data_IF_250144922653
#
_entry.id   IF_250144922653
#
_cell.length_a   1.000
_cell.length_b   1.000
_cell.length_c   1.000
_cell.angle_alpha   90.00
_cell.angle_beta   90.00
_cell.angle_gamma   90.00
#
_symmetry.space_group_name_H-M   'P 1'
#
loop_
_entity.id
_entity.type
_entity.pdbx_description
1 polymer ?
#
# COMPACT_ATOMS: atom_id res chain seq x y z
N UNK A 1 -36.94 -16.22 18.33
CA UNK A 1 -37.46 -15.06 18.89
C UNK A 1 -35.50 -14.38 19.41
N UNK A 2 -34.73 -13.54 19.20
CA UNK A 2 -33.92 -12.94 18.97
C UNK A 2 -32.82 -13.16 18.32
N UNK A 3 -32.74 -12.75 17.62
CA UNK A 3 -31.51 -12.73 16.32
C UNK A 3 -31.30 -11.05 15.88
N UNK A 4 -31.65 -10.03 17.03
CA UNK A 4 -31.29 -8.52 16.56
C UNK A 4 -30.55 -7.86 17.37
N UNK A 5 -29.64 -7.42 17.47
CA UNK A 5 -28.58 -6.40 17.93
C UNK A 5 -26.76 -6.93 18.12
N UNK A 6 -26.72 -6.92 16.67
CA UNK A 6 -24.76 -6.98 16.75
C UNK A 6 -24.34 -5.85 15.70
N UNK A 7 -25.21 -4.92 15.49
CA UNK A 7 -24.94 -3.37 14.39
C UNK A 7 -25.67 -2.13 14.72
N UNK A 8 -24.77 -1.60 15.66
CA UNK A 8 -24.74 -0.03 16.14
C UNK A 8 -23.51 0.00 17.49
N UNK A 9 -21.95 -0.40 16.88
CA UNK A 9 -21.19 0.49 17.75
C UNK A 9 -19.81 0.94 16.77
N UNK A 10 -20.00 1.56 15.72
CA UNK A 10 -18.94 2.29 15.21
C UNK A 10 -19.29 3.84 15.11
N UNK A 11 -18.31 4.26 16.30
CA UNK A 11 -18.11 5.92 15.63
C UNK A 11 -19.40 6.73 17.05
N UNK A 12 -18.47 6.82 17.66
CA UNK A 12 -18.96 8.21 19.09
C UNK A 12 -17.93 8.05 19.61
N UNK A 13 -17.11 8.01 19.40
CA UNK A 13 -15.35 8.78 19.81
C UNK A 13 -14.60 9.27 19.25
N UNK A 14 -14.46 10.78 19.70
CA UNK A 14 -13.36 11.37 18.69
C UNK A 14 -11.80 10.94 18.69
N UNK A 15 -11.68 9.65 18.52
CA UNK A 15 -10.47 9.38 18.52
C UNK A 15 -9.97 9.43 16.91
N UNK A 16 -8.85 9.37 17.16
CA UNK A 16 -8.02 9.71 16.04
C UNK A 16 -8.06 8.91 15.24
N UNK A 17 -8.03 9.43 14.22
CA UNK A 17 -7.84 7.83 12.82
C UNK A 17 -6.60 7.23 13.10
N UNK A 18 -6.64 6.00 13.08
CA UNK A 18 -5.19 5.51 13.30
C UNK A 18 -5.07 4.59 11.56
N UNK A 19 -4.20 4.72 11.51
CA UNK A 19 -3.93 3.87 9.37
C UNK A 19 -2.39 3.08 9.65
N UNK A 20 -2.55 2.25 9.33
CA UNK A 20 -1.13 1.10 9.16
C UNK A 20 -0.79 1.00 7.61
N UNK A 21 0.46 1.67 7.17
CA UNK A 21 1.20 1.36 6.17
C UNK A 21 2.47 0.19 6.28
N UNK A 22 2.29 -0.73 5.04
CA UNK A 22 2.77 -2.03 4.86
C UNK A 22 3.47 -2.09 3.45
N UNK A 23 4.75 -2.36 3.29
CA UNK A 23 5.54 -2.51 2.24
C UNK A 23 6.56 -2.46 2.19
N UNK A 24 7.20 -1.70 1.38
CA UNK A 24 8.77 -2.21 0.97
C UNK A 24 9.11 -0.51 1.10
N UNK A 25 10.32 -0.40 -0.05
CA UNK A 25 10.95 0.87 -0.14
C UNK A 25 9.98 2.07 -0.36
N UNK A 26 9.00 1.91 -0.92
CA UNK A 26 8.51 3.06 -1.64
C UNK A 26 7.71 3.48 -0.73
N UNK A 27 7.05 2.67 0.47
CA UNK A 27 6.51 3.14 1.61
C UNK A 27 7.47 3.55 2.62
N UNK A 28 8.97 3.29 3.12
CA UNK A 28 9.50 3.01 3.92
C UNK A 28 10.66 4.20 3.63
N UNK A 29 10.63 5.02 2.44
CA UNK A 29 11.75 6.17 1.71
C UNK A 29 11.67 7.76 2.95
N UNK A 30 12.67 8.19 3.06
CA UNK A 30 12.12 9.57 3.67
C UNK A 30 12.75 10.81 2.28
N UNK A 31 13.61 10.52 1.02
CA UNK A 31 13.19 11.32 0.24
C UNK A 31 13.76 12.86 0.78
N UNK A 32 14.65 12.72 1.55
CA UNK A 32 15.34 13.99 2.46
C UNK A 32 14.10 14.75 3.68
N UNK A 33 13.25 13.82 3.92
CA UNK A 33 12.19 14.37 4.61
C UNK A 33 12.69 13.17 6.45
N UNK A 34 12.11 14.33 7.78
CA UNK A 34 12.87 13.13 8.56
C UNK A 34 11.83 12.35 9.41
N UNK A 35 10.87 11.93 8.40
CA UNK A 35 10.05 10.85 8.42
C UNK A 35 9.74 10.11 6.91
N UNK A 36 8.95 8.82 6.50
CA UNK A 36 9.10 8.31 5.23
C UNK A 36 7.70 9.86 4.76
N UNK A 37 8.19 10.00 3.81
CA UNK A 37 7.83 11.16 3.02
C UNK A 37 6.23 10.81 3.10
N UNK A 38 5.58 9.38 2.35
CA UNK A 38 4.38 9.47 2.61
C UNK A 38 3.95 9.76 3.85
N UNK A 39 4.45 9.76 4.92
CA UNK A 39 4.20 9.76 6.39
C UNK A 39 3.49 11.54 6.19
N UNK A 40 4.97 12.04 5.91
CA UNK A 40 5.23 13.85 5.56
C UNK A 40 3.53 14.31 4.76
N UNK A 41 3.41 13.63 4.02
CA UNK A 41 2.09 13.86 3.19
C UNK A 41 0.72 13.76 3.80
N UNK A 42 0.44 12.68 4.48
CA UNK A 42 -0.57 12.31 4.90
C UNK A 42 -1.07 13.19 6.08
N UNK A 43 -0.05 13.37 6.71
CA UNK A 43 -0.09 14.21 8.19
C UNK A 43 -0.17 15.47 7.76
N UNK A 44 0.28 16.14 6.89
CA UNK A 44 0.18 17.64 6.62
C UNK A 44 -1.04 17.69 6.15
N UNK A 45 -2.17 16.63 5.36
CA UNK A 45 -3.50 16.59 5.41
C UNK A 45 -4.36 16.89 5.81
N UNK A 46 -3.64 15.53 7.41
CA UNK A 46 -4.85 14.70 8.52
C UNK A 46 -3.86 15.05 9.10
N UNK A 47 -4.01 16.26 10.20
CA UNK A 47 -2.98 16.58 11.13
C UNK A 47 -2.99 15.63 12.60
N UNK A 48 -4.45 15.26 12.37
CA UNK A 48 -5.20 14.38 13.59
C UNK A 48 -4.69 12.99 13.22
N UNK A 49 -3.82 12.30 12.15
CA UNK A 49 -3.94 10.87 11.33
C UNK A 49 -2.64 10.29 12.65
N UNK A 50 -3.18 9.25 12.80
CA UNK A 50 -1.77 8.26 13.19
C UNK A 50 -1.61 7.48 12.47
N UNK A 51 0.02 7.46 12.03
CA UNK A 51 0.73 6.36 11.18
C UNK A 51 1.33 5.55 11.56
N UNK A 52 1.01 4.13 11.63
CA UNK A 52 1.94 3.27 11.76
C UNK A 52 2.84 2.81 10.61
N UNK A 53 3.90 3.31 10.62
CA UNK A 53 4.68 2.46 9.03
C UNK A 53 5.80 1.46 9.13
N UNK A 54 5.14 0.23 9.11
CA UNK A 54 5.78 -1.14 9.51
C UNK A 54 6.61 -1.73 8.44
N UNK A 55 6.98 -0.62 7.03
CA UNK A 55 7.26 -0.97 4.93
C UNK A 55 9.05 -0.99 5.61
N UNK A 56 9.19 -1.79 5.18
CA UNK A 56 10.96 -2.54 5.19
C UNK A 56 11.43 -2.19 3.83
N UNK A 57 12.55 -1.42 3.08
CA UNK A 57 12.88 -1.57 2.09
C UNK A 57 13.52 -2.64 1.78
N UNK A 58 13.29 -3.28 0.01
CA UNK A 58 13.92 -4.48 -0.61
C UNK A 58 12.83 -5.06 -0.25
N UNK A 59 11.61 -5.56 0.76
CA UNK A 59 11.15 -6.30 0.60
C UNK A 59 10.05 -6.74 -0.75
N UNK A 60 10.39 -8.31 -0.87
CA UNK A 60 9.01 -8.57 -1.64
C UNK A 60 8.15 -9.29 -0.82
N UNK A 61 6.97 -10.32 -1.28
CA UNK A 61 5.79 -10.65 -1.04
C UNK A 61 6.39 -11.94 0.44
N UNK A 62 7.43 -12.62 0.16
CA UNK A 62 8.11 -13.55 0.63
C UNK A 62 8.71 -13.10 1.93
N UNK A 63 9.61 -12.00 1.82
CA UNK A 63 9.86 -10.91 3.41
C UNK A 63 8.75 -10.67 3.69
N UNK A 64 8.08 -10.10 3.62
CA UNK A 64 6.17 -9.32 4.14
C UNK A 64 5.97 -10.40 5.03
N UNK A 65 5.72 -11.68 4.34
CA UNK A 65 4.78 -12.92 4.98
C UNK A 65 5.52 -13.69 6.06
N UNK A 66 6.99 -13.40 6.04
CA UNK A 66 7.77 -13.79 7.28
C UNK A 66 8.06 -13.40 8.09
N UNK A 67 7.71 -11.92 8.39
CA UNK A 67 7.61 -10.69 9.57
C UNK A 67 5.94 -10.27 9.46
N UNK A 68 5.16 -11.03 8.95
CA UNK A 68 3.65 -10.61 9.22
C UNK A 68 3.30 -10.58 10.75
N UNK A 69 3.29 -11.51 11.16
CA UNK A 69 2.66 -11.59 12.92
C UNK A 69 3.38 -10.68 13.94
N UNK A 70 4.78 -11.12 13.81
CA UNK A 70 5.88 -10.69 14.76
C UNK A 70 5.81 -8.49 14.38
N UNK A 71 5.90 -8.13 13.39
CA UNK A 71 5.77 -6.78 13.33
C UNK A 71 4.45 -5.72 12.62
N UNK A 72 3.92 -6.68 11.90
CA UNK A 72 2.96 -5.89 10.95
C UNK A 72 1.82 -6.26 12.28
N UNK A 73 1.35 -7.38 12.31
CA UNK A 73 0.19 -7.47 13.55
C UNK A 73 0.53 -7.16 14.83
N UNK A 74 1.46 -7.12 15.35
CA UNK A 74 2.19 -6.24 16.60
C UNK A 74 0.99 -5.38 16.60
N UNK A 75 1.51 -4.40 15.64
CA UNK A 75 0.32 -2.81 15.76
C UNK A 75 -1.73 -3.33 15.50
N UNK A 76 -1.73 -2.76 16.96
CA UNK A 76 -3.88 -3.14 17.21
C UNK A 76 -4.15 -1.81 16.71
N UNK A 77 -5.50 -2.11 17.13
CA UNK A 77 -6.65 -1.14 16.65
C UNK A 77 -6.38 0.34 15.75
N UNK A 78 -5.87 -0.90 14.77
CA UNK A 78 -5.78 0.70 13.41
C UNK A 78 -7.37 0.25 12.65
N UNK A 79 -7.68 1.91 12.07
CA UNK A 79 -8.84 1.62 11.25
C UNK A 79 -8.73 1.38 9.68
N UNK A 80 -7.69 1.39 9.30
CA UNK A 80 -7.41 0.80 7.76
C UNK A 80 -5.42 0.50 7.78
N UNK A 81 -5.64 -0.34 6.90
CA UNK A 81 -4.10 -1.25 6.69
C UNK A 81 -3.86 -0.91 4.90
N UNK A 82 -3.20 -0.25 4.41
CA UNK A 82 -3.07 0.09 3.32
C UNK A 82 -1.39 -0.83 3.13
N UNK A 83 -1.06 -1.47 2.05
CA UNK A 83 -0.11 -2.66 1.79
C UNK A 83 -0.10 -2.56 0.51
N UNK A 84 1.34 -1.84 0.14
CA UNK A 84 2.26 -1.74 -1.24
C UNK A 84 3.54 -2.77 -1.27
N UNK A 85 2.99 -4.03 -2.07
CA UNK A 85 4.28 -4.91 -2.12
C UNK A 85 4.24 -5.30 -3.42
N UNK A 86 5.43 -5.98 -3.99
CA UNK A 86 4.82 -6.14 -5.14
C UNK A 86 6.32 -6.35 -6.67
N UNK A 87 6.49 -5.16 -6.12
CA UNK A 87 7.89 -4.27 -6.79
C UNK A 87 8.98 -5.39 -6.78
N UNK A 88 9.37 -5.20 -6.02
CA UNK A 88 10.81 -6.40 -5.55
C UNK A 88 9.99 -7.87 -6.24
N UNK A 89 9.18 -8.24 -5.94
CA UNK A 89 8.56 -9.41 -6.91
C UNK A 89 8.79 -9.39 -8.20
N UNK A 90 8.57 -8.45 -8.79
CA UNK A 90 8.74 -7.92 -9.91
C UNK A 90 10.46 -7.72 -10.40
N UNK A 91 10.96 -7.65 -9.87
CA UNK A 91 12.37 -7.31 -9.87
C UNK A 91 13.11 -8.74 -10.38
N UNK A 92 13.87 -8.82 -12.05
CA UNK A 92 14.45 -10.03 -12.51
C UNK A 92 15.17 -10.67 -11.88
N UNK A 93 16.10 -9.91 -11.17
CA UNK A 93 17.19 -10.47 -10.62
C UNK A 93 16.72 -10.88 -9.10
N UNK A 94 15.73 -11.04 -9.00
CA UNK A 94 15.36 -11.61 -7.67
C UNK A 94 13.88 -11.99 -7.83
N UNK A 95 13.43 -12.12 -9.22
CA UNK A 95 11.92 -12.03 -9.17
C UNK A 95 11.58 -13.35 -8.35
N UNK A 96 10.28 -13.03 -7.71
CA UNK A 96 8.94 -14.22 -7.32
C UNK A 96 7.90 -14.41 -8.72
N UNK A 97 7.75 -15.77 -8.52
CA UNK A 97 6.86 -16.55 -9.38
C UNK A 97 5.86 -15.95 -9.48
N UNK A 98 5.04 -15.87 -10.53
CA UNK A 98 3.58 -14.67 -10.52
C UNK A 98 2.40 -15.82 -9.62
N UNK A 99 2.64 -17.14 -9.51
CA UNK A 99 2.04 -18.04 -8.63
C UNK A 99 2.32 -18.15 -7.68
N UNK A 100 3.14 -18.36 -7.41
CA UNK A 100 4.13 -18.00 -5.73
C UNK A 100 3.59 -16.37 -4.92
N UNK A 101 3.47 -15.46 -5.68
CA UNK A 101 3.33 -13.95 -5.66
C UNK A 101 1.69 -13.93 -4.89
N UNK A 102 0.69 -14.82 -5.79
CA UNK A 102 -0.35 -15.22 -5.52
C UNK A 102 -0.60 -15.48 -4.30
N UNK A 103 -0.03 -16.46 -4.32
CA UNK A 103 0.00 -17.74 -2.83
C UNK A 103 0.13 -17.09 -1.81
N UNK A 104 1.48 -15.98 -1.47
CA UNK A 104 1.65 -15.01 -0.90
C UNK A 104 0.81 -14.08 -0.26
N UNK A 105 0.02 -13.50 -1.47
CA UNK A 105 -1.01 -12.25 -1.07
C UNK A 105 -1.98 -12.88 -0.28
N UNK A 106 -2.36 -14.17 -1.19
CA UNK A 106 -3.38 -14.95 -0.48
C UNK A 106 -3.55 -15.44 1.51
N UNK A 107 -2.12 -15.87 1.12
CA UNK A 107 -1.78 -15.88 3.06
C UNK A 107 -1.47 -14.60 3.94
N UNK A 108 -1.18 -13.49 3.07
CA UNK A 108 -1.08 -12.55 3.81
C UNK A 108 -2.79 -11.75 4.05
N UNK A 109 -3.61 -11.66 3.12
CA UNK A 109 -5.11 -11.68 3.61
C UNK A 109 -5.10 -12.34 4.71
N UNK A 110 -4.89 -13.49 4.38
CA UNK A 110 -5.68 -14.65 5.31
C UNK A 110 -5.17 -13.83 6.62
N UNK A 111 -4.05 -13.89 7.09
CA UNK A 111 -3.73 -13.61 8.18
C UNK A 111 -4.28 -12.02 8.64
N UNK A 112 -4.45 -11.12 8.05
CA UNK A 112 -5.20 -9.58 8.08
C UNK A 112 -6.88 -9.83 8.55
N UNK A 113 -7.42 -10.83 7.69
CA UNK A 113 -8.66 -11.34 7.98
C UNK A 113 -9.05 -11.85 9.09
N UNK A 114 -8.15 -12.41 10.09
CA UNK A 114 -7.92 -12.92 11.34
C UNK A 114 -8.40 -11.59 12.51
N UNK A 115 -7.86 -10.48 12.11
CA UNK A 115 -8.17 -9.39 12.83
C UNK A 115 -8.76 -8.18 12.29
N UNK A 116 -8.96 -8.37 11.26
CA UNK A 116 -9.45 -7.14 10.06
C UNK A 116 -10.77 -7.48 9.52
N UNK A 117 -11.51 -6.86 9.16
CA UNK A 117 -12.44 -7.03 8.11
C UNK A 117 -11.95 -6.33 6.72
N UNK A 118 -12.98 -7.25 5.38
CA UNK A 118 -11.96 -6.37 4.13
C UNK A 118 -12.06 -5.23 4.37
N UNK A 119 -13.31 -4.40 4.39
CA UNK A 119 -13.43 -2.93 4.29
C UNK A 119 -12.19 -2.51 5.08
N UNK A 120 -11.33 -2.84 5.33
CA UNK A 120 -10.16 -1.69 6.35
C UNK A 120 -8.56 -2.38 5.62
N UNK A 121 -9.16 -3.33 4.63
CA UNK A 121 -7.91 -3.89 4.14
C UNK A 121 -7.56 -3.41 2.58
N UNK A 122 -6.70 -2.66 2.47
CA UNK A 122 -6.47 -1.64 0.88
C UNK A 122 -5.24 -2.36 0.49
N UNK A 123 -5.35 -2.64 -0.73
CA UNK A 123 -3.92 -3.29 -1.18
C UNK A 123 -3.37 -1.99 -2.21
N UNK A 124 -2.38 -1.67 -2.29
CA UNK A 124 -1.75 -0.59 -3.36
C UNK A 124 -0.89 -1.16 -4.34
N UNK A 125 -1.27 -1.42 -5.81
CA UNK A 125 -0.27 -1.86 -6.61
C UNK A 125 1.14 -1.50 -6.58
N UNK A 126 2.38 -1.92 -6.84
CA UNK A 126 3.44 -1.90 -7.39
C UNK A 126 3.57 -0.57 -8.49
N UNK A 127 4.31 0.38 -8.27
CA UNK A 127 4.19 1.65 -9.15
C UNK A 127 5.09 1.42 -10.29
N UNK A 128 4.49 2.20 -11.60
CA UNK A 128 5.46 2.12 -12.68
C UNK A 128 6.64 2.53 -12.37
N UNK A 129 7.53 2.30 -13.64
CA UNK A 129 9.07 2.68 -13.62
C UNK A 129 9.18 3.49 -14.85
N UNK A 130 10.19 4.53 -14.63
CA UNK A 130 11.12 5.11 -15.93
C UNK A 130 11.69 4.08 -16.33
N UNK A 131 11.61 3.06 -17.59
CA UNK A 131 12.17 1.92 -18.16
C UNK A 131 13.71 2.72 -18.41
N UNK A 132 13.83 3.98 -18.93
CA UNK A 132 15.31 3.98 -19.22
C UNK A 132 16.36 4.26 -18.14
N UNK A 133 16.02 4.19 -17.01
CA UNK A 133 16.53 4.20 -15.82
C UNK A 133 16.66 2.51 -15.22
N UNK A 134 15.55 2.21 -15.15
CA UNK A 134 15.70 0.59 -14.72
C UNK A 134 16.12 -0.12 -15.55
N UNK A 135 16.85 -1.18 -14.59
CA UNK A 135 18.04 -1.98 -15.40
C UNK A 135 16.88 -4.11 -15.05
N UNK A 136 16.18 -4.06 -14.24
CA UNK A 136 15.90 -5.10 -13.47
C UNK A 136 13.78 -5.25 -13.67
N UNK A 137 13.60 -4.34 -13.88
CA UNK A 137 12.13 -3.76 -14.19
C UNK A 137 11.48 -3.36 -15.44
N UNK A 138 10.42 -3.77 -15.84
CA UNK A 138 9.98 -3.11 -16.94
C UNK A 138 8.10 -3.26 -16.69
N UNK A 139 7.25 -2.17 -17.00
CA UNK A 139 6.08 -1.48 -17.02
C UNK A 139 5.50 -3.35 -17.52
N UNK A 140 5.94 -3.76 -18.40
CA UNK A 140 4.99 -4.91 -19.36
C UNK A 140 5.14 -5.76 -18.37
N UNK A 141 5.87 -6.03 -17.61
CA UNK A 141 6.84 -7.34 -16.57
C UNK A 141 5.14 -7.06 -15.04
N UNK A 142 5.56 -5.45 -14.45
CA UNK A 142 5.05 -5.21 -13.40
C UNK A 142 3.81 -5.01 -14.02
N UNK A 143 2.91 -4.95 -15.24
CA UNK A 143 1.50 -4.69 -15.27
C UNK A 143 0.92 -6.49 -15.15
N UNK A 144 1.53 -7.61 -15.29
CA UNK A 144 1.37 -9.39 -15.01
C UNK A 144 0.91 -9.24 -13.38
N UNK A 145 2.27 -8.17 -12.49
CA UNK A 145 1.99 -8.20 -10.98
C UNK A 145 0.72 -7.78 -10.82
N UNK A 146 0.25 -6.50 -11.29
CA UNK A 146 -0.66 -6.14 -11.24
C UNK A 146 -2.29 -6.59 -11.24
N UNK A 147 -1.88 -7.10 -12.50
CA UNK A 147 -3.56 -7.91 -12.99
C UNK A 147 -3.68 -8.96 -11.65
N UNK A 148 -2.32 -9.60 -11.82
CA UNK A 148 -2.65 -10.54 -9.91
C UNK A 148 -2.75 -10.46 -9.32
N UNK A 149 -2.81 -9.22 -8.54
CA UNK A 149 -3.00 -8.59 -6.96
C UNK A 149 -4.04 -8.15 -7.50
N UNK A 150 -4.85 -7.40 -7.99
CA UNK A 150 -6.10 -7.13 -8.55
C UNK A 150 -7.21 -8.24 -8.59
N UNK A 151 -6.70 -9.46 -9.17
CA UNK A 151 -7.79 -10.83 -9.35
C UNK A 151 -7.53 -11.55 -7.73
N UNK A 152 -6.67 -11.66 -7.03
CA UNK A 152 -6.51 -11.70 -5.64
C UNK A 152 -7.20 -10.97 -4.75
N UNK A 153 -6.82 -9.56 -4.58
CA UNK A 153 -7.39 -8.88 -3.89
C UNK A 153 -9.17 -8.68 -3.77
N UNK A 154 -9.43 -8.25 -5.44
CA UNK A 154 -11.32 -8.46 -5.54
C UNK A 154 -11.80 -10.22 -5.20
N UNK A 155 -10.95 -10.85 -5.08
CA UNK A 155 -11.80 -12.48 -4.85
C UNK A 155 -12.02 -12.22 -3.74
N UNK A 156 -11.37 -11.88 -2.64
CA UNK A 156 -10.94 -11.49 -1.24
C UNK A 156 -12.16 -10.68 -0.67
N UNK A 157 -12.20 -9.68 -1.47
CA UNK A 157 -13.66 -8.53 -1.22
C UNK A 157 -12.53 -7.48 -0.74
N UNK A 158 -11.09 -7.36 -0.26
CA UNK A 158 -10.83 -6.41 -0.21
C UNK A 158 -10.65 -4.96 -1.21
N UNK A 159 -9.97 -3.90 -0.49
CA UNK A 159 -9.70 -2.83 -1.49
C UNK A 159 -8.78 -2.47 -3.03
N UNK A 160 -8.97 -2.52 -3.69
CA UNK A 160 -7.60 -2.41 -4.92
C UNK A 160 -7.77 -0.61 -4.90
N UNK A 161 -6.01 -0.22 -4.63
CA UNK A 161 -5.92 0.76 -5.36
C UNK A 161 -4.99 0.76 -6.42
N UNK A 162 -5.05 1.24 -7.27
CA UNK A 162 -4.23 1.13 -8.78
C UNK A 162 -3.23 2.56 -8.80
N UNK A 163 -1.94 2.59 -8.12
CA UNK A 163 -0.74 3.44 -7.88
C UNK A 163 -0.34 3.47 -9.53
N UNK A 164 -0.09 1.93 -10.10
CA UNK A 164 0.85 1.55 -11.35
C UNK A 164 0.15 2.80 -12.32
N UNK A 165 -1.67 2.90 -12.44
CA UNK A 165 -2.22 3.41 -13.62
C UNK A 165 -2.04 4.67 -13.42
N UNK A 166 -1.91 4.89 -12.08
CA UNK A 166 -2.20 6.07 -11.72
C UNK A 166 -0.82 6.93 -12.21
N UNK A 167 0.60 6.45 -11.96
CA UNK A 167 1.85 6.81 -12.50
C UNK A 167 1.69 7.16 -13.64
N UNK A 168 1.61 6.03 -14.78
CA UNK A 168 2.00 5.68 -15.83
C UNK A 168 0.68 6.91 -16.95
N UNK A 169 -0.28 6.78 -16.35
CA UNK A 169 -0.96 8.04 -17.45
C UNK A 169 -0.75 9.61 -16.40
N UNK A 170 0.08 9.45 -15.67
CA UNK A 170 0.28 10.68 -15.15
C UNK A 170 1.02 12.10 -16.22
N UNK A 171 0.55 13.05 -16.48
CA UNK A 171 0.87 13.73 -17.66
C UNK A 171 2.42 14.19 -17.62
N UNK A 172 2.93 14.02 -16.64
CA UNK A 172 4.33 14.53 -16.50
C UNK A 172 4.98 13.20 -16.52
N UNK A 173 4.67 11.75 -16.60
CA UNK A 173 4.96 10.74 -16.84
C UNK A 173 6.59 10.69 -17.93
N UNK A 174 7.40 9.96 -17.44
CA UNK A 174 7.98 9.20 -16.32
C UNK A 174 9.06 10.22 -15.83
N UNK A 175 8.79 11.61 -16.06
CA UNK A 175 9.63 12.69 -15.10
C UNK A 175 9.34 12.98 -13.48
N UNK A 176 7.91 12.36 -13.13
CA UNK A 176 7.47 12.14 -11.95
C UNK A 176 8.21 11.31 -10.97
N UNK A 177 8.77 10.28 -11.67
CA UNK A 177 9.44 9.27 -11.37
C UNK A 177 10.94 9.48 -10.49
N UNK A 178 11.27 10.47 -10.91
CA UNK A 178 13.14 11.48 -10.73
C UNK A 178 12.70 11.62 -8.66
N UNK A 179 13.08 10.69 -8.21
CA UNK A 179 13.44 10.96 -6.74
C UNK A 179 15.03 11.42 -6.76
N UNK A 180 15.31 11.04 -5.57
CA UNK A 180 16.91 11.47 -4.85
C UNK A 180 18.10 10.41 -5.46
N UNK A 181 17.25 9.22 -5.62
CA UNK A 181 18.15 8.12 -6.18
C UNK A 181 18.27 8.33 -7.48
N UNK A 182 17.10 8.85 -8.49
CA UNK A 182 17.27 9.26 -9.67
C UNK A 182 17.35 7.71 -10.53
N UNK A 183 16.86 6.84 -9.86
CA UNK A 183 16.55 5.46 -10.47
C UNK A 183 15.59 5.06 -11.56
N UNK A 184 14.83 5.49 -11.66
CA UNK A 184 13.61 5.50 -12.34
C UNK A 184 12.25 4.59 -11.68
N UNK A 185 13.16 4.47 -10.09
CA UNK A 185 11.98 3.66 -9.59
C UNK A 185 11.68 3.98 -8.09
N UNK A 186 12.29 4.80 -7.60
CA UNK A 186 11.83 5.45 -6.26
C UNK A 186 11.89 7.32 -6.94
N UNK A 187 10.49 7.26 -6.67
CA UNK A 187 10.20 8.55 -6.65
C UNK A 187 10.34 9.67 -5.79
N UNK A 188 10.39 10.57 -6.01
CA UNK A 188 10.45 12.06 -5.68
C UNK A 188 8.66 12.65 -5.06
N UNK A 189 9.07 13.58 -4.71
CA UNK A 189 7.77 14.51 -4.07
C UNK A 189 6.46 14.12 -4.97
N UNK A 190 6.47 14.23 -6.34
CA UNK A 190 5.63 14.23 -7.46
C UNK A 190 4.94 13.17 -7.77
N UNK A 191 5.82 12.03 -7.54
CA UNK A 191 4.87 10.42 -7.15
C UNK A 191 4.32 9.93 -5.89
N UNK A 192 5.40 10.65 -4.61
CA UNK A 192 4.44 10.55 -3.28
C UNK A 192 3.42 11.72 -3.25
N UNK A 193 2.97 12.44 -3.74
CA UNK A 193 1.39 13.12 -3.91
C UNK A 193 0.54 12.69 -4.46
N UNK A 194 0.85 11.65 -5.91
CA UNK A 194 -0.11 10.79 -6.48
C UNK A 194 -0.50 10.02 -5.46
N UNK A 195 0.33 9.04 -5.03
CA UNK A 195 0.07 7.81 -3.56
C UNK A 195 -0.51 8.55 -2.22
N UNK A 196 -0.11 9.75 -2.38
CA UNK A 196 -0.48 10.26 -0.87
C UNK A 196 -2.35 10.83 -1.50
N UNK A 197 -2.35 11.18 -2.58
CA UNK A 197 -3.62 11.34 -3.02
C UNK A 197 -4.63 9.98 -2.92
N UNK A 198 -4.05 8.66 -3.28
CA UNK A 198 -5.15 7.78 -3.52
C UNK A 198 -5.24 7.22 -1.98
N UNK A 199 -4.44 7.25 -0.92
CA UNK A 199 -4.47 7.34 0.34
C UNK A 199 -5.53 8.09 0.63
N UNK A 200 -5.39 9.29 0.39
CA UNK A 200 -6.28 10.48 1.20
C UNK A 200 -7.87 10.22 0.43
N UNK A 201 -8.21 9.43 -0.50
CA UNK A 201 -9.28 9.48 -1.23
C UNK A 201 -9.90 8.06 -0.01
N UNK A 202 -9.30 7.40 0.10
CA UNK A 202 -9.89 6.71 1.37
C UNK A 202 -10.04 6.91 2.49
N UNK A 203 -9.09 7.87 2.83
CA UNK A 203 -9.64 8.22 4.75
C UNK A 203 -11.09 9.13 4.61
N UNK A 204 -10.80 10.20 3.24
CA UNK A 204 -12.15 10.93 3.65
C UNK A 204 -13.72 10.26 3.48
N UNK A 205 -13.92 9.15 3.21
CA UNK A 205 -15.27 8.45 3.35
C UNK A 205 -15.57 7.83 4.46
N UNK A 206 -14.91 7.58 5.38
CA UNK A 206 -15.23 7.22 6.64
C UNK A 206 -15.68 8.30 7.38
N UNK A 207 -15.82 9.31 7.13
CA UNK A 207 -16.78 10.16 8.12
C UNK A 207 -18.44 10.37 7.06
N UNK A 208 -19.62 9.81 7.54
CA UNK A 208 -20.79 9.68 7.26
C UNK A 208 -21.22 10.92 7.37
N UNK A 209 -21.81 11.02 5.54
CA UNK A 209 -23.07 11.83 5.37
C UNK A 209 -23.61 11.82 5.97
N UNK A 210 -23.81 13.32 7.01
CA UNK A 210 -25.24 13.17 7.23
C UNK A 210 -25.75 14.40 6.86
#
# INVERSE_FOLDING_TARGET
MSSKLVNSICCERGDRLKIQLMGDSIIARHEGSAEPMINCLLKNKFPNLIIYNTAVAGNNTCDLLRRLDSDVLSVRNVDKIFVLIGINDAARNKQVSLDRYAQNLEKIINQLLKRYCQRQIYFITPPAVDERKQRYRDNQLIATYVNKLERVVKQNRCHFLNLFEALSHHPNFPKIMQGSLNDGLHFGEGGYQVLAKLISQCLVGSKGIN
#
